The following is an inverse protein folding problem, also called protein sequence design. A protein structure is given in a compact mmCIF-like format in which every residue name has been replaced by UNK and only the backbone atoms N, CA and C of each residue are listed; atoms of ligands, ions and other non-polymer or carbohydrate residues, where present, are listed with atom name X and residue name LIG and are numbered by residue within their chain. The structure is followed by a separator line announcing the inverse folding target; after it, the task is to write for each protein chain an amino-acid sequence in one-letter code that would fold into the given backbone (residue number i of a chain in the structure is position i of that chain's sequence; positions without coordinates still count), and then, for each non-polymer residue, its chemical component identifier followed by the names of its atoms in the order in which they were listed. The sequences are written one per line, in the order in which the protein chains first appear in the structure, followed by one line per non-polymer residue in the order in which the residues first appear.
data_IF_474422969991
#
_entry.id   IF_474422969991
#
_cell.length_a   1.000
_cell.length_b   1.000
_cell.length_c   1.000
_cell.angle_alpha   90.00
_cell.angle_beta   90.00
_cell.angle_gamma   90.00
#
_symmetry.space_group_name_H-M   'P 1'
#
loop_
_entity.id
_entity.type
_entity.pdbx_description
1 polymer ?
#
# COMPACT_ATOMS: atom_id res chain seq x y z
N UNK A 1 -4.04 27.34 -4.07
CA UNK A 1 -4.56 26.65 -3.10
C UNK A 1 -5.72 26.11 -3.34
N UNK A 2 -6.27 24.56 -3.45
CA UNK A 2 -7.77 24.55 -4.36
C UNK A 2 -9.02 24.25 -2.78
N UNK A 3 -9.41 24.88 -3.41
CA UNK A 3 -11.16 24.44 -1.91
C UNK A 3 -11.65 23.68 -2.37
N UNK A 4 -12.47 22.85 -1.32
CA UNK A 4 -13.24 21.66 -1.46
C UNK A 4 -14.84 21.60 -0.69
N UNK A 5 -15.41 21.81 -1.68
CA UNK A 5 -17.07 22.11 -0.74
C UNK A 5 -17.96 20.30 -0.78
N UNK A 6 -17.88 19.89 0.49
CA UNK A 6 -18.44 18.85 0.19
C UNK A 6 -19.83 18.64 1.05
N UNK A 7 -21.01 18.76 -0.10
CA UNK A 7 -22.26 18.58 -0.13
C UNK A 7 -23.04 17.31 -0.13
N UNK A 8 -24.23 17.50 0.75
CA UNK A 8 -24.95 15.92 0.73
C UNK A 8 -24.16 15.02 1.72
N UNK A 9 -23.58 15.43 2.42
CA UNK A 9 -22.70 14.52 3.17
C UNK A 9 -23.93 14.01 5.04
N UNK A 10 -23.81 12.72 4.81
CA UNK A 10 -25.01 11.72 5.22
C UNK A 10 -24.85 12.51 7.10
N UNK A 11 -25.86 12.91 7.86
CA UNK A 11 -25.69 13.64 9.43
C UNK A 11 -24.67 12.84 10.11
N UNK A 12 -25.17 11.28 9.81
CA UNK A 12 -24.49 9.90 10.92
C UNK A 12 -23.06 10.25 9.64
N UNK A 13 -22.93 10.33 8.99
CA UNK A 13 -21.24 10.50 8.08
C UNK A 13 -20.57 11.45 9.06
N UNK A 14 -21.21 12.79 8.77
CA UNK A 14 -20.78 13.74 9.29
C UNK A 14 -20.26 13.77 11.03
N UNK A 15 -20.96 13.46 11.94
CA UNK A 15 -20.38 12.75 13.28
C UNK A 15 -19.86 12.29 13.44
N UNK A 16 -20.03 10.89 12.96
CA UNK A 16 -18.77 9.71 12.94
C UNK A 16 -17.37 10.26 12.41
N UNK A 17 -17.05 11.21 10.75
CA UNK A 17 -16.20 11.80 11.27
C UNK A 17 -15.35 12.92 12.31
N UNK A 18 -16.61 13.55 12.50
CA UNK A 18 -16.20 14.62 13.53
C UNK A 18 -15.65 13.53 15.10
N UNK A 19 -16.26 13.15 15.35
CA UNK A 19 -16.02 11.99 16.35
C UNK A 19 -14.74 11.32 16.11
N UNK A 20 -14.04 11.06 15.07
CA UNK A 20 -13.01 10.63 14.39
C UNK A 20 -11.82 11.52 14.52
N UNK A 21 -12.14 13.05 14.34
CA UNK A 21 -11.01 13.95 13.97
C UNK A 21 -11.10 13.89 15.73
N UNK A 22 -11.83 14.37 16.39
CA UNK A 22 -11.67 14.79 18.08
C UNK A 22 -10.74 14.06 18.74
N UNK A 23 -10.75 12.19 18.58
CA UNK A 23 -10.12 11.66 19.30
C UNK A 23 -8.55 11.24 18.65
N UNK A 24 -8.35 11.75 17.21
CA UNK A 24 -7.15 11.95 16.97
C UNK A 24 -6.08 13.53 17.17
N UNK A 25 -7.11 14.33 17.94
CA UNK A 25 -7.09 15.78 18.88
C UNK A 25 -6.47 16.44 17.04
N UNK A 26 -7.49 16.54 16.32
CA UNK A 26 -7.89 17.32 15.05
C UNK A 26 -9.16 17.88 14.78
N UNK A 27 -8.65 19.11 14.01
CA UNK A 27 -9.85 19.59 13.18
C UNK A 27 -10.44 18.52 12.56
N UNK A 28 -11.81 18.90 12.13
CA UNK A 28 -12.52 17.70 10.80
C UNK A 28 -11.50 18.26 9.75
N UNK A 29 -11.33 19.28 9.10
CA UNK A 29 -10.67 20.03 7.60
C UNK A 29 -9.37 18.88 7.56
N UNK A 30 -8.62 19.01 8.77
CA UNK A 30 -6.80 18.49 8.94
C UNK A 30 -7.55 17.01 8.79
N UNK A 31 -7.99 16.30 9.34
CA UNK A 31 -8.70 14.77 9.65
C UNK A 31 -9.17 14.69 8.17
N UNK A 32 -9.91 14.84 7.23
CA UNK A 32 -10.64 14.91 5.97
C UNK A 32 -9.15 14.73 4.93
N UNK A 33 -8.45 15.84 4.55
CA UNK A 33 -7.30 15.67 4.43
C UNK A 33 -6.08 14.63 4.34
N UNK A 34 -5.86 14.54 5.98
CA UNK A 34 -4.97 13.08 6.17
C UNK A 34 -5.71 12.08 5.68
N UNK A 35 -6.90 11.79 5.53
CA UNK A 35 -7.85 10.56 4.98
C UNK A 35 -7.14 10.68 3.36
N UNK A 36 -7.88 11.61 3.09
CA UNK A 36 -7.59 11.88 1.27
C UNK A 36 -5.89 11.75 1.21
N UNK A 37 -5.26 11.83 1.43
CA UNK A 37 -3.72 11.31 1.60
C UNK A 37 -3.18 9.95 1.40
N UNK A 38 -3.75 9.54 2.70
CA UNK A 38 -3.86 7.98 2.80
C UNK A 38 -3.93 7.28 1.94
N UNK A 39 -5.38 7.93 1.37
CA UNK A 39 -6.46 7.05 0.35
C UNK A 39 -5.45 6.89 -1.01
N UNK A 40 -4.67 8.06 -1.28
CA UNK A 40 -4.39 8.86 -2.63
C UNK A 40 -2.25 7.87 -2.72
N UNK A 41 -2.04 7.73 -1.35
CA UNK A 41 -0.38 6.90 -0.85
C UNK A 41 -1.29 5.68 -1.17
N UNK A 42 -2.35 5.14 -0.65
CA UNK A 42 -2.51 3.55 -0.85
C UNK A 42 -2.96 3.27 -2.54
N UNK A 43 -3.50 4.10 -2.91
CA UNK A 43 -3.53 3.40 -4.17
C UNK A 43 -2.26 3.43 -5.14
N UNK A 44 -1.66 4.68 -5.11
CA UNK A 44 -0.26 4.90 -5.66
C UNK A 44 0.56 3.86 -4.97
N UNK A 45 0.70 3.02 -4.02
CA UNK A 45 1.36 1.94 -2.77
C UNK A 45 0.74 0.51 -4.35
N UNK A 46 -0.38 0.51 -3.89
CA UNK A 46 -1.22 -0.63 -5.16
C UNK A 46 -0.73 -0.34 -6.36
N UNK A 47 -0.71 0.21 -7.12
CA UNK A 47 -0.20 0.39 -8.35
C UNK A 47 1.10 0.38 -8.49
N UNK A 48 1.99 0.24 -7.72
CA UNK A 48 3.60 0.22 -7.42
C UNK A 48 4.25 -1.24 -7.19
N UNK A 49 3.45 -1.68 -6.65
CA UNK A 49 3.45 -3.03 -6.73
C UNK A 49 2.96 -4.14 -7.62
N UNK A 50 2.05 -3.76 -7.98
CA UNK A 50 1.57 -3.98 -9.36
C UNK A 50 2.49 -4.07 -10.71
N UNK A 51 3.51 -2.88 -10.36
CA UNK A 51 4.17 -2.79 -11.67
C UNK A 51 5.40 -3.43 -11.56
N UNK A 52 5.43 -3.24 -9.86
CA UNK A 52 7.06 -4.43 -9.66
C UNK A 52 6.98 -5.88 -9.39
N UNK A 53 5.37 -6.32 -9.56
CA UNK A 53 5.25 -7.89 -9.61
C UNK A 53 5.03 -8.29 -11.19
N UNK A 54 4.74 -7.14 -12.23
CA UNK A 54 5.01 -7.61 -13.48
C UNK A 54 6.17 -7.48 -13.82
N UNK A 55 7.35 -6.39 -13.34
CA UNK A 55 8.55 -6.51 -13.77
C UNK A 55 9.60 -7.48 -13.97
N UNK A 56 9.19 -8.50 -11.85
CA UNK A 56 9.82 -9.19 -11.60
C UNK A 56 9.38 -10.49 -12.14
N UNK A 57 7.92 -10.56 -12.73
CA UNK A 57 7.76 -11.67 -13.46
C UNK A 57 8.59 -11.77 -14.83
N UNK A 58 8.60 -10.98 -15.36
CA UNK A 58 9.53 -10.54 -17.00
C UNK A 58 10.35 -10.60 -16.46
N UNK A 59 11.85 -10.70 -15.68
CA UNK A 59 12.71 -10.65 -14.97
C UNK A 59 13.00 -12.22 -15.20
N UNK A 60 12.06 -12.66 -13.98
CA UNK A 60 11.93 -14.38 -13.69
C UNK A 60 11.92 -15.10 -14.82
N UNK A 61 10.90 -14.63 -16.20
CA UNK A 61 10.95 -15.43 -17.09
C UNK A 61 11.95 -15.42 -18.16
N UNK A 62 12.75 -14.08 -18.05
CA UNK A 62 14.02 -13.79 -19.18
C UNK A 62 15.19 -14.56 -18.08
N UNK A 63 15.06 -14.85 -17.20
CA UNK A 63 16.51 -16.06 -16.83
C UNK A 63 16.37 -17.19 -17.52
N UNK A 64 17.69 -17.32 -17.86
CA UNK A 64 17.57 -18.89 -18.35
C UNK A 64 16.98 -19.70 -17.55
N UNK A 65 16.16 -20.82 -17.93
CA UNK A 65 15.89 -21.96 -16.95
C UNK A 65 17.15 -22.84 -15.83
N UNK A 66 17.55 -21.93 -14.76
CA UNK A 66 18.65 -22.31 -13.76
C UNK A 66 18.45 -24.01 -13.44
N UNK A 67 17.23 -25.21 -14.10
CA UNK A 67 17.28 -26.32 -14.07
C UNK A 67 18.01 -26.54 -12.18
N UNK A 68 17.08 -26.36 -11.13
CA UNK A 68 18.38 -27.41 -9.80
C UNK A 68 19.28 -27.00 -9.16
N UNK A 69 19.40 -25.56 -9.87
CA UNK A 69 21.17 -25.20 -9.50
C UNK A 69 20.76 -24.56 -8.23
N UNK A 70 19.70 -23.31 -8.34
CA UNK A 70 19.70 -22.64 -6.98
C UNK A 70 18.52 -23.27 -5.69
N UNK A 71 18.08 -24.54 -5.92
CA UNK A 71 17.69 -25.35 -4.80
C UNK A 71 18.40 -26.13 -4.46
N UNK A 72 19.50 -26.00 -5.15
CA UNK A 72 20.32 -27.47 -4.73
C UNK A 72 21.61 -26.81 -3.39
N UNK A 73 21.76 -25.78 -3.92
CA UNK A 73 22.82 -24.76 -3.00
C UNK A 73 21.91 -24.38 -2.53
N UNK A 74 20.66 -24.06 -2.10
CA UNK A 74 19.90 -23.58 -0.88
C UNK A 74 20.43 -25.33 0.34
N UNK A 75 19.94 -25.99 -0.40
CA UNK A 75 19.91 -27.28 0.65
C UNK A 75 21.43 -27.60 1.10
N UNK A 76 22.00 -27.15 0.41
CA UNK A 76 23.39 -27.18 0.43
C UNK A 76 23.99 -26.42 1.85
N UNK A 77 23.74 -25.02 1.55
CA UNK A 77 23.94 -23.99 2.68
C UNK A 77 22.86 -24.35 3.94
N UNK A 78 21.60 -25.23 3.98
CA UNK A 78 20.48 -25.77 4.97
C UNK A 78 21.60 -26.81 6.13
N UNK A 79 22.18 -27.65 5.47
CA UNK A 79 23.07 -28.62 5.77
C UNK A 79 24.10 -28.78 6.44
N UNK A 80 24.76 -27.51 5.76
CA UNK A 80 26.04 -26.79 6.59
C UNK A 80 25.88 -26.13 7.70
N UNK A 81 24.75 -25.73 8.07
CA UNK A 81 24.30 -24.83 9.67
C UNK A 81 24.35 -24.95 10.24
N UNK A 82 24.72 -26.46 10.51
CA UNK A 82 24.64 -26.92 12.08
C UNK A 82 26.15 -27.14 12.51
#
# INVERSE_FOLDING_TARGET
MANLSLKDLPDALHRRLKSAAKQQGRSLNSYIIQVLRSSEQGRLCRERMRRSRKELGTLVASLPYTGNLSAKLLSEDRDKGH
#
